data_IF_040414278933
#
_entry.id   IF_040414278933
#
_cell.length_a   1.000
_cell.length_b   1.000
_cell.length_c   1.000
_cell.angle_alpha   90.00
_cell.angle_beta   90.00
_cell.angle_gamma   90.00
#
_symmetry.space_group_name_H-M   'P 1'
#
loop_
_entity.id
_entity.type
_entity.pdbx_description
1 polymer ?
#
# COMPACT_ATOMS: atom_id res chain seq x y z
N UNK A 1 3.78 11.77 15.65
CA UNK A 1 3.82 13.10 15.58
C UNK A 1 2.70 13.54 15.91
N UNK A 2 1.64 13.63 17.37
CA UNK A 2 0.39 13.88 17.10
C UNK A 2 0.11 15.35 16.90
N UNK A 3 0.64 16.52 17.01
CA UNK A 3 0.77 17.86 16.87
C UNK A 3 0.70 18.27 15.58
N UNK A 4 1.43 17.08 15.02
CA UNK A 4 1.41 17.67 12.91
C UNK A 4 0.30 17.32 12.62
N UNK A 5 0.26 15.91 13.21
CA UNK A 5 -1.10 14.93 12.59
C UNK A 5 -2.29 15.77 12.70
N UNK A 6 -3.05 16.07 12.25
CA UNK A 6 -4.36 16.44 12.28
C UNK A 6 -5.47 15.50 11.97
N UNK A 7 -5.50 14.64 10.54
CA UNK A 7 -6.15 13.79 10.28
C UNK A 7 -5.41 13.10 9.35
N UNK A 8 -5.80 11.26 9.24
CA UNK A 8 -4.92 10.34 8.84
C UNK A 8 -5.61 9.84 7.57
N UNK A 9 -5.83 10.26 6.25
CA UNK A 9 -6.60 8.81 5.28
C UNK A 9 -5.86 7.93 5.06
N UNK A 10 -6.17 6.71 5.01
CA UNK A 10 -5.32 5.34 4.81
C UNK A 10 -5.67 4.28 3.50
N UNK A 11 -5.21 4.44 2.45
CA UNK A 11 -5.42 3.80 1.05
C UNK A 11 -4.92 2.46 0.80
N UNK A 12 -6.31 1.35 0.87
CA UNK A 12 -5.85 0.32 0.61
C UNK A 12 -4.59 -0.45 1.33
N UNK A 13 -4.59 -0.37 2.20
CA UNK A 13 -3.40 -1.29 3.16
C UNK A 13 -4.01 -1.40 4.47
N UNK A 14 -3.24 -2.59 5.02
CA UNK A 14 -3.21 -3.35 6.43
C UNK A 14 -2.44 -2.74 7.12
N UNK A 15 -2.30 -2.51 8.90
CA UNK A 15 -0.90 -2.38 9.21
C UNK A 15 -0.08 -3.51 8.90
N UNK A 16 1.02 -2.52 8.52
CA UNK A 16 2.84 -3.69 8.14
C UNK A 16 2.37 -5.12 9.62
N UNK A 17 2.97 -4.51 10.25
CA UNK A 17 2.90 -5.95 11.27
C UNK A 17 1.74 -7.35 11.04
N UNK A 18 0.28 -6.72 10.92
CA UNK A 18 -0.89 -7.55 10.51
C UNK A 18 -0.04 -8.48 9.35
N UNK A 19 -0.09 -7.91 8.18
CA UNK A 19 1.02 -8.71 7.32
C UNK A 19 1.69 -9.68 7.26
N UNK A 20 2.55 -9.47 8.11
CA UNK A 20 3.66 -10.18 8.26
C UNK A 20 3.40 -11.19 9.88
N UNK A 21 2.41 -11.08 10.33
CA UNK A 21 1.94 -12.11 11.23
C UNK A 21 0.92 -12.83 10.80
N UNK A 22 -0.09 -12.26 9.76
CA UNK A 22 -1.15 -13.56 9.37
C UNK A 22 -0.71 -13.90 7.86
N UNK A 23 0.37 -14.17 7.48
CA UNK A 23 1.05 -14.87 6.20
C UNK A 23 0.30 -16.00 6.51
N UNK A 24 -0.26 -16.19 4.78
CA UNK A 24 -0.80 -17.24 4.06
C UNK A 24 0.02 -17.34 2.92
N UNK A 25 -1.05 -18.45 2.10
CA UNK A 25 -0.46 -19.21 0.96
C UNK A 25 -0.95 -18.21 -0.01
N UNK A 26 -2.23 -17.69 0.25
CA UNK A 26 -2.82 -16.50 -0.51
C UNK A 26 -2.04 -15.25 -0.26
N UNK A 27 -2.05 -14.81 0.63
CA UNK A 27 -1.36 -13.53 0.77
C UNK A 27 0.49 -13.32 0.21
N UNK A 28 1.20 -14.41 0.47
CA UNK A 28 2.43 -14.90 -0.32
C UNK A 28 2.39 -14.76 -1.96
N UNK A 29 1.30 -15.25 -2.34
CA UNK A 29 1.21 -15.07 -3.86
C UNK A 29 0.67 -14.07 -4.38
N UNK A 30 0.22 -13.01 -3.89
CA UNK A 30 -0.43 -12.08 -4.35
C UNK A 30 0.37 -11.05 -3.71
N UNK A 31 0.50 -11.07 -2.53
CA UNK A 31 1.82 -9.97 -2.32
C UNK A 31 3.24 -10.19 -2.02
N UNK A 32 3.64 -11.66 -3.30
CA UNK A 32 5.47 -11.86 -3.18
C UNK A 32 6.12 -10.65 -2.91
N UNK A 33 5.53 -9.79 -3.23
CA UNK A 33 6.69 -8.81 -3.80
C UNK A 33 7.43 -7.95 -2.08
N UNK A 34 6.78 -8.11 -1.23
CA UNK A 34 6.65 -8.07 0.16
C UNK A 34 7.33 -8.72 0.68
N UNK A 35 7.45 -9.54 0.30
CA UNK A 35 8.67 -11.36 0.68
C UNK A 35 10.11 -10.86 -0.40
N UNK A 36 9.56 -10.31 -1.64
CA UNK A 36 10.92 -10.42 -2.62
C UNK A 36 11.71 -9.52 -2.52
N UNK A 37 11.12 -7.75 -2.17
CA UNK A 37 11.85 -6.34 -1.99
C UNK A 37 12.39 -6.41 -0.65
N UNK A 38 12.18 -7.27 0.74
CA UNK A 38 12.85 -6.79 1.46
C UNK A 38 14.39 -7.82 1.53
N UNK A 39 14.33 -8.73 0.29
CA UNK A 39 15.89 -9.77 0.72
C UNK A 39 16.84 -8.90 0.17
N UNK A 40 18.23 -9.33 0.49
CA UNK A 40 19.61 -8.61 0.78
C UNK A 40 19.80 -8.05 -0.66
N UNK A 41 19.99 -6.50 -0.43
CA UNK A 41 20.84 -6.05 -1.65
C UNK A 41 22.25 -7.19 -1.61
N UNK A 42 22.34 -7.06 -3.50
CA UNK A 42 21.79 -6.44 -4.79
C UNK A 42 20.65 -7.54 -5.15
N UNK A 43 20.34 -8.05 -4.76
CA UNK A 43 19.29 -9.47 -5.25
C UNK A 43 17.78 -9.06 -5.74
N UNK A 44 17.31 -8.13 -5.20
CA UNK A 44 15.80 -7.07 -5.75
C UNK A 44 15.92 -6.41 -7.05
N UNK A 45 17.38 -5.53 -6.91
CA UNK A 45 17.33 -4.47 -7.50
C UNK A 45 18.09 -4.83 -8.53
N UNK A 46 18.93 -6.10 -8.84
CA UNK A 46 19.69 -6.73 -9.86
C UNK A 46 18.26 -7.28 -10.73
N UNK A 47 17.62 -7.65 -10.11
CA UNK A 47 16.20 -8.77 -10.53
C UNK A 47 15.21 -7.36 -11.28
N UNK A 48 15.27 -6.75 -11.13
CA UNK A 48 14.34 -5.77 -11.71
C UNK A 48 15.26 -4.56 -12.31
N UNK A 49 16.33 -4.47 -12.42
CA UNK A 49 17.11 -3.75 -13.18
C UNK A 49 17.37 -4.10 -14.73
N UNK A 50 16.66 -3.35 -15.40
CA UNK A 50 16.41 -3.57 -16.89
C UNK A 50 14.94 -4.05 -17.17
N UNK A 51 13.89 -4.53 -16.68
CA UNK A 51 13.04 -4.98 -16.74
C UNK A 51 11.77 -4.13 -15.78
N UNK A 52 11.84 -2.70 -15.78
CA UNK A 52 10.98 -1.94 -15.47
C UNK A 52 9.88 -1.87 -16.02
N UNK A 53 9.73 -1.90 -17.31
CA UNK A 53 8.64 -1.81 -17.98
C UNK A 53 7.37 -3.16 -17.70
N UNK A 54 8.28 -4.80 -18.44
CA UNK A 54 7.10 -6.11 -18.13
C UNK A 54 7.16 -5.78 -16.34
N UNK A 55 7.58 -5.23 -15.35
CA UNK A 55 7.61 -5.51 -13.72
C UNK A 55 6.06 -4.57 -13.71
N UNK A 56 5.98 -3.48 -13.99
CA UNK A 56 5.05 -2.55 -13.96
C UNK A 56 3.63 -2.99 -14.75
N UNK A 57 3.51 -3.49 -15.77
CA UNK A 57 2.95 -3.95 -16.96
C UNK A 57 2.11 -5.26 -16.39
N UNK A 58 2.69 -6.02 -16.05
CA UNK A 58 2.24 -8.13 -15.49
C UNK A 58 2.60 -7.57 -14.19
N UNK A 59 2.93 -7.04 -13.26
CA UNK A 59 2.90 -7.26 -11.82
C UNK A 59 2.11 -6.16 -11.30
N UNK A 60 2.80 -5.12 -11.16
CA UNK A 60 2.48 -3.99 -10.29
C UNK A 60 1.20 -3.24 -10.71
N UNK A 61 0.52 -3.42 -11.94
CA UNK A 61 -0.81 -2.82 -12.55
C UNK A 61 -1.60 -3.84 -13.06
N UNK A 62 -1.55 -5.38 -12.62
CA UNK A 62 -1.86 -6.23 -13.31
C UNK A 62 -3.24 -6.37 -12.44
N UNK A 63 -4.46 -6.73 -13.08
CA UNK A 63 -5.55 -6.62 -12.28
C UNK A 63 -6.51 -5.24 -12.29
N UNK A 64 -5.94 -4.20 -12.89
CA UNK A 64 -6.29 -3.08 -13.44
C UNK A 64 -7.51 -2.84 -13.94
N UNK A 65 -8.63 -1.91 -13.59
CA UNK A 65 -9.68 -1.81 -14.55
C UNK A 65 -9.60 -1.41 -15.70
N UNK A 66 -10.08 -2.22 -16.78
CA UNK A 66 -9.04 -1.74 -18.12
C UNK A 66 -9.30 -0.27 -18.60
N UNK A 67 -8.29 0.47 -19.08
CA UNK A 67 -8.12 1.68 -19.12
C UNK A 67 -7.89 2.97 -18.14
N UNK A 68 -7.95 2.24 -16.68
CA UNK A 68 -7.70 3.16 -15.76
C UNK A 68 -6.19 4.20 -15.87
N UNK A 69 -5.23 3.44 -16.41
CA UNK A 69 -4.08 3.86 -16.48
C UNK A 69 -3.43 4.34 -17.68
N UNK A 70 -3.71 5.56 -18.45
CA UNK A 70 -3.49 6.18 -19.97
C UNK A 70 -2.30 5.72 -20.21
N UNK A 71 -1.79 5.83 -21.39
CA UNK A 71 -0.67 5.72 -22.05
C UNK A 71 0.69 6.83 -21.42
N UNK A 72 0.47 7.75 -21.26
CA UNK A 72 1.07 9.17 -21.05
C UNK A 72 1.07 9.46 -19.17
N UNK A 73 0.58 8.69 -18.63
CA UNK A 73 0.45 8.28 -17.58
C UNK A 73 1.60 7.20 -16.59
N UNK A 74 1.01 6.24 -17.32
CA UNK A 74 2.41 5.22 -17.84
C UNK A 74 3.51 4.95 -18.03
N UNK A 75 4.00 6.18 -18.36
CA UNK A 75 5.43 6.29 -19.23
C UNK A 75 5.76 7.04 -18.30
N UNK A 76 4.99 8.08 -17.51
CA UNK A 76 5.55 8.78 -16.08
C UNK A 76 6.16 7.57 -14.95
N UNK A 77 4.82 6.58 -15.17
CA UNK A 77 5.70 5.95 -13.94
C UNK A 77 6.97 4.99 -14.29
N UNK A 78 6.61 4.42 -15.44
CA UNK A 78 8.00 3.52 -16.35
C UNK A 78 9.54 4.76 -15.98
N UNK A 79 9.45 6.36 -16.35
CA UNK A 79 10.24 6.75 -16.22
C UNK A 79 10.52 6.99 -14.31
N UNK A 80 10.05 6.95 -13.71
CA UNK A 80 10.58 7.08 -12.70
C UNK A 80 11.09 5.71 -11.91
N UNK A 81 10.32 4.91 -12.44
CA UNK A 81 10.54 3.33 -11.75
C UNK A 81 11.92 2.96 -12.81
N UNK A 82 12.24 3.21 -13.72
CA UNK A 82 13.39 2.61 -14.54
C UNK A 82 14.94 3.42 -14.15
N UNK A 83 14.77 3.98 -13.36
CA UNK A 83 15.52 5.23 -12.41
C UNK A 83 16.33 3.88 -11.58
N UNK A 84 17.39 3.62 -11.19
CA UNK A 84 18.05 2.53 -10.42
C UNK A 84 17.78 3.19 -8.73
N UNK A 85 18.26 4.06 -8.73
CA UNK A 85 18.09 5.05 -7.57
C UNK A 85 16.55 4.81 -6.87
N UNK A 86 16.13 4.91 -7.59
CA UNK A 86 14.26 4.89 -7.58
C UNK A 86 13.80 3.61 -7.28
N UNK A 87 14.24 2.33 -7.62
CA UNK A 87 13.73 0.45 -7.58
C UNK A 87 14.73 0.52 -6.13
N UNK A 88 15.86 1.24 -5.74
CA UNK A 88 16.52 0.85 -4.65
C UNK A 88 15.92 1.14 -3.40
N UNK A 89 16.18 2.48 -3.26
CA UNK A 89 15.00 3.23 -2.71
C UNK A 89 13.62 2.36 -1.97
N UNK A 90 12.71 2.49 -2.87
CA UNK A 90 11.91 1.14 -3.18
C UNK A 90 12.27 0.11 -2.03
N UNK A 91 13.05 -0.66 -2.18
CA UNK A 91 13.75 -1.75 -1.48
C UNK A 91 14.18 -1.37 -0.47
N UNK A 92 14.51 -0.20 -0.13
CA UNK A 92 14.81 0.24 1.34
C UNK A 92 13.57 0.55 2.49
N UNK A 93 12.52 0.81 1.74
CA UNK A 93 11.51 0.91 2.44
C UNK A 93 10.86 0.26 2.71
N UNK A 94 10.76 -1.25 1.75
CA UNK A 94 10.36 -2.78 2.49
C UNK A 94 11.10 -3.39 2.86
N UNK A 95 12.66 -2.99 3.04
CA UNK A 95 13.55 -3.84 3.97
C UNK A 95 13.09 -2.94 5.48
N UNK A 96 13.11 -1.57 5.67
CA UNK A 96 12.50 -0.78 6.68
C UNK A 96 11.23 -1.22 7.57
N UNK A 97 10.21 -1.55 6.71
CA UNK A 97 9.22 -1.80 6.92
C UNK A 97 8.98 -3.74 7.27
N UNK A 98 9.91 -4.19 7.05
CA UNK A 98 10.23 -5.91 7.42
C UNK A 98 11.20 -5.99 9.16
N UNK A 99 11.80 -4.76 9.11
CA UNK A 99 12.50 -4.54 10.23
C UNK A 99 12.69 -4.02 11.13
N UNK A 100 13.29 -2.36 10.83
CA UNK A 100 12.84 -1.22 12.23
C UNK A 100 11.69 -0.86 12.68
N UNK A 101 10.70 -0.60 11.43
CA UNK A 101 9.24 -0.24 11.61
C UNK A 101 8.60 -1.55 12.57
N UNK A 102 8.84 -3.07 12.27
CA UNK A 102 8.32 -3.75 13.18
C UNK A 102 8.48 -3.31 14.58
N UNK A 103 9.66 -3.46 15.07
CA UNK A 103 9.97 -2.77 16.03
C UNK A 103 9.43 -1.73 16.42
N UNK A 104 9.73 -0.80 15.83
CA UNK A 104 9.17 0.24 16.63
C UNK A 104 7.55 0.33 16.54
N UNK A 105 6.75 -0.33 15.79
CA UNK A 105 5.27 -0.87 16.01
C UNK A 105 5.09 -1.81 17.16
N UNK A 106 5.99 -2.44 17.22
CA UNK A 106 5.74 -3.62 18.78
C UNK A 106 6.56 -2.88 19.99
N UNK A 107 6.88 -1.93 19.88
CA UNK A 107 7.43 -1.00 21.29
C UNK A 107 6.24 -0.59 21.44
N UNK A 108 5.22 0.16 20.56
CA UNK A 108 4.30 1.19 20.29
C UNK A 108 3.15 0.53 20.65
N UNK A 109 2.61 -0.78 20.77
CA UNK A 109 1.38 -1.42 20.18
C UNK A 109 0.31 -0.81 21.21
N UNK A 110 0.43 -0.47 22.06
CA UNK A 110 -0.59 0.06 23.22
C UNK A 110 -1.13 1.61 22.79
N UNK A 111 -0.29 2.35 21.92
CA UNK A 111 -0.41 3.18 21.58
C UNK A 111 -1.51 4.07 20.47
N UNK A 112 -2.51 4.67 20.87
CA UNK A 112 -3.50 5.19 19.57
C UNK A 112 -3.27 6.26 18.85
N UNK A 113 -3.78 6.09 18.11
CA UNK A 113 -3.86 7.45 16.96
C UNK A 113 -4.57 8.43 17.95
N UNK A 114 -4.43 9.64 17.85
CA UNK A 114 -5.11 10.35 18.33
C UNK A 114 -5.87 11.65 17.33
N UNK A 115 -5.48 11.19 16.26
CA UNK A 115 -6.42 11.77 15.24
C UNK A 115 -6.95 11.04 14.57
N UNK A 116 -8.81 11.57 14.24
CA UNK A 116 -9.83 11.33 12.92
C UNK A 116 -8.99 10.21 11.75
N UNK A 117 -9.46 9.37 11.65
CA UNK A 117 -8.99 8.11 10.54
C UNK A 117 -9.80 7.54 10.14
N UNK A 118 -9.69 7.98 8.62
CA UNK A 118 -10.50 7.77 7.14
C UNK A 118 -9.17 6.29 6.87
N UNK A 119 -10.08 5.23 6.46
CA UNK A 119 -9.91 3.78 5.61
C UNK A 119 -10.32 3.47 4.67
N UNK A 120 -9.84 4.33 3.03
CA UNK A 120 -10.29 3.36 2.11
C UNK A 120 -9.61 2.46 1.46
N UNK A 121 -10.50 1.22 1.00
CA UNK A 121 -9.86 -0.09 0.00
C UNK A 121 -10.84 -0.50 -1.19
N UNK A 122 -10.23 -0.92 -1.93
CA UNK A 122 -10.67 -1.55 -3.10
C UNK A 122 -11.42 -2.94 -2.99
N UNK A 123 -12.55 -3.20 -3.34
CA UNK A 123 -13.41 -4.10 -3.30
C UNK A 123 -13.40 -5.18 -4.41
N UNK A 124 -12.09 -4.72 -4.81
CA UNK A 124 -11.51 -5.52 -6.12
C UNK A 124 -10.01 -6.44 -5.35
N UNK A 125 -9.92 -5.40 -4.57
CA UNK A 125 -8.49 -5.74 -4.39
C UNK A 125 -8.07 -7.22 -3.30
N UNK A 126 -6.42 -6.91 -3.25
CA UNK A 126 -6.61 -8.21 -2.18
C UNK A 126 -6.71 -7.98 -0.95
N UNK A 127 -6.51 -6.25 -0.79
CA UNK A 127 -6.66 -6.11 0.89
C UNK A 127 -8.09 -6.94 1.47
N UNK A 128 -9.19 -6.32 0.89
CA UNK A 128 -10.75 -6.91 0.99
C UNK A 128 -10.92 -8.11 0.68
N UNK A 129 -9.95 -8.77 0.36
CA UNK A 129 -9.99 -10.59 -0.21
C UNK A 129 -9.65 -11.21 1.14
N UNK A 130 -8.46 -10.40 2.22
CA UNK A 130 -7.50 -11.47 2.87
C UNK A 130 -8.14 -10.89 4.00
N UNK A 131 -8.46 -9.83 4.53
CA UNK A 131 -8.58 -9.07 5.86
C UNK A 131 -9.91 -8.27 5.85
N UNK A 132 -10.44 -7.89 6.92
CA UNK A 132 -10.97 -7.37 7.43
C UNK A 132 -10.76 -5.95 7.75
N UNK A 133 -10.08 -4.92 6.59
CA UNK A 133 -9.50 -3.87 6.16
C UNK A 133 -9.74 -2.98 7.68
N UNK A 134 -10.87 -2.76 7.89
CA UNK A 134 -10.84 -1.37 9.13
C UNK A 134 -10.93 -2.56 10.32
N UNK A 135 -11.47 -3.37 10.65
CA UNK A 135 -11.05 -4.19 11.89
C UNK A 135 -9.78 -4.19 12.08
N UNK A 136 -8.66 -4.31 11.15
CA UNK A 136 -7.56 -4.74 11.55
C UNK A 136 -6.77 -3.44 11.92
N UNK A 137 -7.68 -1.97 11.62
CA UNK A 137 -6.92 -0.54 12.46
C UNK A 137 -7.60 -0.59 13.25
N UNK A 138 -8.39 -0.63 14.08
CA UNK A 138 -9.18 -0.81 14.90
C UNK A 138 -8.08 -0.93 16.67
N UNK A 139 -7.73 -1.85 17.08
CA UNK A 139 -6.51 -1.70 17.96
C UNK A 139 -5.73 -0.33 17.65
N UNK A 140 -5.34 0.33 16.76
CA UNK A 140 -4.39 1.70 16.91
C UNK A 140 -5.36 2.78 16.50
N UNK A 141 -6.78 2.67 16.08
CA UNK A 141 -7.41 3.70 15.45
C UNK A 141 -8.87 3.03 15.90
N UNK A 142 -9.40 2.63 17.05
CA UNK A 142 -10.84 2.45 17.60
C UNK A 142 -11.88 3.27 17.27
N UNK A 143 -12.03 4.63 16.90
CA UNK A 143 -12.81 5.44 16.16
C UNK A 143 -12.45 5.74 14.92
N UNK A 144 -11.56 4.94 13.73
CA UNK A 144 -11.41 4.96 12.56
C UNK A 144 -12.84 4.74 11.52
N UNK A 145 -12.96 5.42 10.89
CA UNK A 145 -14.25 5.11 9.91
C UNK A 145 -13.29 4.99 8.98
N UNK A 146 -14.43 4.25 7.49
CA UNK A 146 -14.38 3.31 6.32
C UNK A 146 -14.77 2.71 5.65
N UNK A 147 -14.94 2.55 4.38
CA UNK A 147 -15.67 2.06 3.55
C UNK A 147 -14.47 1.37 2.25
N UNK A 148 -15.18 0.20 1.77
CA UNK A 148 -14.66 -0.37 0.33
C UNK A 148 -15.19 1.10 -0.63
N UNK A 149 -14.30 1.15 -1.86
CA UNK A 149 -14.71 1.99 -2.99
C UNK A 149 -14.62 0.65 -4.30
N UNK A 150 -15.08 1.07 -5.24
CA UNK A 150 -15.61 0.44 -6.62
C UNK A 150 -14.36 0.24 -7.17
N UNK A 151 -12.72 -0.40 -6.66
CA UNK A 151 -11.81 -0.46 -7.12
C UNK A 151 -10.54 -2.06 -6.86
N UNK A 152 -9.73 -1.87 -7.47
CA UNK A 152 -8.73 -2.83 -6.83
C UNK A 152 -7.64 -2.19 -6.24
N UNK A 153 -5.93 -2.15 -6.33
CA UNK A 153 -5.18 -1.36 -5.41
C UNK A 153 -4.95 -0.37 -5.50
N UNK A 154 -5.07 0.31 -6.72
CA UNK A 154 -5.37 1.63 -7.17
C UNK A 154 -5.94 2.26 -7.33
N UNK A 155 -7.00 3.31 -6.35
CA UNK A 155 -8.29 4.06 -5.68
C UNK A 155 -7.72 5.52 -6.68
N UNK A 156 -6.51 5.78 -6.76
CA UNK A 156 -6.63 7.39 -7.33
C UNK A 156 -6.82 6.68 -9.02
N UNK A 157 -6.47 6.18 -9.37
CA UNK A 157 -6.18 5.82 -10.65
C UNK A 157 -7.72 5.20 -11.35
N UNK A 158 -8.24 4.48 -10.43
CA UNK A 158 -9.71 3.20 -10.49
C UNK A 158 -10.36 4.08 -10.29
N UNK A 159 -10.93 4.81 -9.46
CA UNK A 159 -11.91 5.45 -8.97
C UNK A 159 -11.61 7.06 -8.59
N UNK A 160 -11.18 7.80 -9.52
CA UNK A 160 -10.88 8.99 -8.87
C UNK A 160 -11.86 10.25 -8.21
N UNK A 161 -12.94 9.90 -8.54
CA UNK A 161 -14.35 10.64 -8.60
C UNK A 161 -14.68 10.25 -6.84
N UNK A 162 -15.04 8.75 -6.50
CA UNK A 162 -15.72 8.44 -5.04
C UNK A 162 -14.05 8.84 -4.43
N UNK A 163 -12.87 8.15 -4.65
CA UNK A 163 -11.83 8.68 -3.63
C UNK A 163 -11.91 10.05 -3.35
N UNK A 164 -12.14 10.93 -4.27
CA UNK A 164 -12.07 12.38 -4.05
C UNK A 164 -12.89 12.76 -3.01
N UNK A 165 -14.56 12.22 -3.46
CA UNK A 165 -15.64 12.55 -2.54
C UNK A 165 -15.63 12.53 -1.20
N UNK A 166 -15.04 11.02 -0.91
CA UNK A 166 -14.63 10.60 0.38
C UNK A 166 -13.59 11.27 0.86
N UNK A 167 -12.37 11.94 0.40
CA UNK A 167 -11.45 12.70 1.19
C UNK A 167 -12.03 14.14 1.33
N UNK A 168 -12.34 14.63 0.53
CA UNK A 168 -13.02 16.20 0.31
C UNK A 168 -14.02 15.74 1.95
N UNK A 169 -15.10 15.10 1.57
CA UNK A 169 -15.83 15.32 3.05
C UNK A 169 -14.94 15.40 4.27
N UNK A 170 -13.98 13.90 4.50
CA UNK A 170 -13.39 13.96 5.44
C UNK A 170 -12.44 14.85 5.67
N UNK A 171 -11.58 15.45 4.97
CA UNK A 171 -10.78 16.44 5.42
C UNK A 171 -11.22 17.53 5.61
N UNK A 172 -12.08 17.93 5.07
CA UNK A 172 -13.48 19.92 5.42
C UNK A 172 -13.28 19.78 7.16
#
# INVERSE_FOLDING_TARGET
HPQTVTRLALLDIVPTRTVYTQVSKNLATWYFHWFFLIQPEPLPEMLLGGHAEPFLRNFAFRGLIPHAIAEPVFAEYLRCFANPQTVHAMCEDYRAGASIDLQHDEADLSTQLACPTLVLWGVHGAMHRLFDVLETWRPRAPAAQGKALPAGHWLPEECPQELTAALAEFLA
#
